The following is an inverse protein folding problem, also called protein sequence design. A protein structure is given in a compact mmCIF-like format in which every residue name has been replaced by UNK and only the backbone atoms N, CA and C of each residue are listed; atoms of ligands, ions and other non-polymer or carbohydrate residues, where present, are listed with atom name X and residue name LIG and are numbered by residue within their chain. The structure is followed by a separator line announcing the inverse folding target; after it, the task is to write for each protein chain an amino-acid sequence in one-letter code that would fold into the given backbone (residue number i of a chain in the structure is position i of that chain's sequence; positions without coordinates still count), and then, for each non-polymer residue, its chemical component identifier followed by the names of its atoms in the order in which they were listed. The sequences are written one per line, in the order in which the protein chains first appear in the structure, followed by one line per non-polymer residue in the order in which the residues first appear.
data_IF_028725060018
#
_entry.id   IF_028725060018
#
_cell.length_a   1.000
_cell.length_b   1.000
_cell.length_c   1.000
_cell.angle_alpha   90.00
_cell.angle_beta   90.00
_cell.angle_gamma   90.00
#
_symmetry.space_group_name_H-M   'P 1'
#
loop_
_entity.id
_entity.type
_entity.pdbx_description
1 polymer ?
#
# COMPACT_ATOMS: atom_id res chain seq x y z
N UNK A 1 -2.31 -19.50 -9.42
CA UNK A 1 -2.81 -18.20 -8.67
C UNK A 1 -4.69 -18.36 -8.73
N UNK A 2 -5.40 -17.58 -7.18
CA UNK A 2 -6.65 -18.13 -7.39
C UNK A 2 -7.44 -16.62 -7.69
N UNK A 3 -8.37 -16.85 -8.08
CA UNK A 3 -9.12 -15.74 -8.06
C UNK A 3 -10.04 -15.26 -6.97
N UNK A 4 -9.89 -13.67 -6.62
CA UNK A 4 -10.77 -13.09 -5.70
C UNK A 4 -10.34 -12.00 -5.51
N UNK A 5 -12.33 -11.11 -4.91
CA UNK A 5 -12.55 -10.04 -4.76
C UNK A 5 -11.46 -9.27 -4.30
N UNK A 6 -11.10 -8.44 -4.14
CA UNK A 6 -10.20 -7.19 -3.19
C UNK A 6 -11.28 -5.97 -3.11
N UNK A 7 -11.02 -5.56 -1.97
CA UNK A 7 -11.34 -4.17 -2.00
C UNK A 7 -10.10 -2.89 -1.51
N UNK A 8 -9.77 -1.65 -2.19
CA UNK A 8 -9.08 -0.98 -2.30
C UNK A 8 -9.62 0.41 -1.74
N UNK A 9 -8.77 1.36 -1.31
CA UNK A 9 -8.64 2.64 -1.05
C UNK A 9 -7.40 2.82 -1.63
N UNK A 10 -7.74 4.15 -2.55
CA UNK A 10 -6.43 4.66 -3.20
C UNK A 10 -6.61 6.17 -2.54
N UNK A 11 -5.80 7.31 -2.24
CA UNK A 11 -5.42 8.09 -1.97
C UNK A 11 -4.33 8.88 -3.12
N UNK A 12 -4.70 10.07 -3.65
CA UNK A 12 -4.26 10.66 -4.50
C UNK A 12 -3.52 12.28 -3.73
N UNK A 13 -2.43 12.49 -4.39
CA UNK A 13 -1.90 13.80 -4.08
C UNK A 13 -0.76 14.11 -3.95
N UNK A 14 -0.05 14.83 -2.90
CA UNK A 14 1.71 15.05 -2.55
C UNK A 14 1.86 14.48 -1.44
N UNK A 15 2.29 13.72 -1.94
CA UNK A 15 3.61 12.60 -0.44
C UNK A 15 3.99 13.61 0.68
N UNK A 16 3.87 13.63 1.41
CA UNK A 16 4.16 14.35 2.73
C UNK A 16 5.91 13.84 2.36
N UNK A 17 6.90 15.25 2.47
CA UNK A 17 8.04 14.38 2.91
C UNK A 17 8.84 15.33 3.62
N UNK A 18 8.26 15.62 5.11
CA UNK A 18 9.16 16.40 5.98
C UNK A 18 9.62 15.44 7.07
N UNK A 19 10.60 15.16 6.39
CA UNK A 19 11.72 14.40 7.48
C UNK A 19 11.26 12.87 7.84
N UNK A 20 12.75 12.48 8.41
CA UNK A 20 12.64 10.83 8.68
C UNK A 20 11.16 10.51 9.21
N UNK A 21 10.65 11.79 9.88
CA UNK A 21 9.29 10.95 10.86
C UNK A 21 8.57 10.47 10.03
N UNK A 22 7.87 10.90 9.12
CA UNK A 22 6.82 10.58 7.77
C UNK A 22 6.87 9.18 7.52
N UNK A 23 7.98 8.45 7.00
CA UNK A 23 8.21 7.08 6.33
C UNK A 23 8.15 6.06 7.89
N UNK A 24 8.65 6.68 8.60
CA UNK A 24 8.64 5.57 9.99
C UNK A 24 7.44 5.90 10.55
N UNK A 25 7.08 7.05 11.11
CA UNK A 25 5.58 6.81 10.87
C UNK A 25 4.21 6.27 10.32
N UNK A 26 4.38 6.11 8.92
CA UNK A 26 3.70 5.49 7.58
C UNK A 26 4.02 4.13 8.42
N UNK A 27 5.31 3.89 8.28
CA UNK A 27 5.96 2.40 8.47
C UNK A 27 4.59 2.10 9.76
N UNK A 28 4.80 2.02 10.92
CA UNK A 28 4.59 2.15 12.21
C UNK A 28 3.12 1.94 12.34
N UNK A 29 2.20 3.10 11.50
CA UNK A 29 0.95 3.21 11.82
C UNK A 29 0.42 1.95 10.99
N UNK A 30 0.77 1.70 9.67
CA UNK A 30 0.10 0.80 9.09
C UNK A 30 0.60 -0.82 8.84
N UNK A 31 1.64 -1.22 10.29
CA UNK A 31 2.17 -2.07 10.62
C UNK A 31 1.22 -2.58 11.80
N UNK A 32 0.75 -1.60 12.51
CA UNK A 32 -0.50 -1.45 14.10
C UNK A 32 -1.66 -1.76 13.48
N UNK A 33 -2.16 -1.05 12.49
CA UNK A 33 -3.55 -0.95 12.02
C UNK A 33 -3.26 -2.70 11.22
N UNK A 34 -2.43 -2.88 10.91
CA UNK A 34 -2.50 -4.25 10.04
C UNK A 34 -2.89 -5.50 10.99
N UNK A 35 -2.28 -5.35 12.11
CA UNK A 35 -2.22 -6.01 13.15
C UNK A 35 -3.57 -5.82 14.07
N UNK A 36 -4.27 -5.00 14.49
CA UNK A 36 -5.10 -4.19 14.61
C UNK A 36 -6.77 -5.20 14.03
N UNK A 37 -6.44 -5.36 12.63
CA UNK A 37 -7.34 -6.19 11.77
C UNK A 37 -7.29 -7.31 11.99
N UNK A 38 -6.43 -8.10 12.48
CA UNK A 38 -5.76 -9.76 13.20
C UNK A 38 -4.93 -9.62 11.69
N UNK A 39 -4.53 -8.91 11.04
CA UNK A 39 -3.02 -9.39 9.79
C UNK A 39 -1.78 -9.04 10.45
N UNK A 40 -0.88 -10.25 9.77
CA UNK A 40 0.24 -9.61 10.26
C UNK A 40 1.05 -9.48 9.14
N UNK A 41 1.37 -8.00 8.54
CA UNK A 41 2.40 -7.96 7.49
C UNK A 41 3.83 -8.88 7.94
N UNK A 42 3.99 -9.51 6.83
CA UNK A 42 5.25 -10.39 6.80
C UNK A 42 6.06 -10.41 5.37
N UNK A 43 5.67 -9.21 4.63
CA UNK A 43 7.22 -8.95 3.80
C UNK A 43 6.76 -7.48 3.95
N UNK A 44 7.86 -6.61 2.88
CA UNK A 44 7.66 -5.37 2.78
C UNK A 44 8.58 -5.20 1.08
N UNK A 45 7.65 -4.35 0.41
CA UNK A 45 8.60 -3.61 -0.84
C UNK A 45 9.17 -2.33 -0.15
N UNK A 46 10.99 -1.89 -0.70
CA UNK A 46 10.83 -0.66 -0.59
C UNK A 46 11.82 -0.39 -1.61
N UNK A 47 11.82 0.97 -2.02
CA UNK A 47 12.65 1.94 -3.20
C UNK A 47 13.11 2.86 -2.45
N UNK A 48 14.31 2.96 -2.52
CA UNK A 48 15.15 4.48 -2.44
C UNK A 48 16.60 4.27 -2.31
N UNK A 49 17.21 5.06 -1.53
CA UNK A 49 18.71 5.21 -2.29
C UNK A 49 19.66 3.79 -1.62
N UNK A 50 18.96 2.69 -0.27
CA UNK A 50 20.01 1.55 -0.20
C UNK A 50 18.93 0.87 -0.63
N UNK A 51 17.86 0.89 -1.53
CA UNK A 51 17.26 -0.18 -1.50
C UNK A 51 16.77 -0.22 -3.42
N UNK A 52 17.20 -0.03 -4.02
CA UNK A 52 17.26 -0.29 -5.78
C UNK A 52 16.71 -1.32 -6.22
N UNK A 53 16.73 -2.34 -5.95
CA UNK A 53 15.84 -3.74 -6.29
C UNK A 53 14.49 -3.45 -6.83
N UNK A 54 13.74 -2.62 -5.84
CA UNK A 54 12.44 -3.10 -5.36
C UNK A 54 11.85 -4.29 -5.26
N UNK A 55 12.74 -5.34 -5.11
CA UNK A 55 11.89 -6.53 -4.38
C UNK A 55 11.36 -6.64 -3.13
N UNK A 56 10.26 -7.46 -3.42
CA UNK A 56 9.58 -8.06 -1.86
C UNK A 56 10.27 -8.94 -1.14
N UNK A 57 10.63 -8.29 -0.28
CA UNK A 57 11.45 -9.08 0.88
C UNK A 57 10.95 -9.69 2.22
N UNK A 58 11.05 -10.57 2.77
CA UNK A 58 10.52 -10.66 4.49
C UNK A 58 10.88 -9.74 5.34
N UNK A 59 9.89 -9.64 6.02
CA UNK A 59 10.03 -8.63 6.81
C UNK A 59 11.24 -8.35 7.87
N UNK A 60 10.93 -9.47 8.49
CA UNK A 60 12.01 -9.88 9.41
C UNK A 60 13.55 -9.89 9.06
N UNK A 61 14.02 -9.68 7.98
CA UNK A 61 14.96 -9.77 7.77
C UNK A 61 15.73 -8.36 7.14
N UNK A 62 14.83 -7.66 6.41
CA UNK A 62 14.58 -6.30 5.96
C UNK A 62 14.41 -4.78 7.12
N UNK A 63 13.30 -5.30 7.71
CA UNK A 63 12.91 -3.87 8.93
C UNK A 63 14.28 -3.15 9.35
N UNK A 64 14.93 -3.91 10.10
CA UNK A 64 16.43 -3.44 11.21
C UNK A 64 17.24 -2.66 9.89
N UNK A 65 17.26 -2.81 8.87
CA UNK A 65 17.91 -2.38 7.59
C UNK A 65 16.81 -0.98 6.92
N UNK A 66 15.89 -1.12 6.98
CA UNK A 66 14.42 0.24 6.88
C UNK A 66 14.96 1.17 7.50
N UNK A 67 14.91 0.87 9.28
CA UNK A 67 14.67 0.96 10.01
C UNK A 67 15.79 2.70 10.42
N UNK A 68 17.21 1.47 9.79
CA UNK A 68 18.84 2.33 10.34
C UNK A 68 18.77 3.31 8.68
N UNK A 69 18.67 2.92 7.72
CA UNK A 69 18.21 3.67 6.39
C UNK A 69 17.04 5.37 6.39
N UNK A 70 16.09 5.11 7.42
CA UNK A 70 15.51 5.88 7.61
C UNK A 70 16.23 7.28 8.47
N UNK A 71 16.51 6.48 10.02
CA UNK A 71 17.72 7.40 10.56
C UNK A 71 18.69 7.67 10.11
N UNK A 72 18.93 7.51 9.33
CA UNK A 72 20.52 8.17 8.49
C UNK A 72 19.85 9.38 7.23
N UNK A 73 18.41 9.78 7.44
CA UNK A 73 17.98 10.36 6.35
C UNK A 73 18.29 9.92 4.89
N UNK A 74 18.11 8.66 4.34
CA UNK A 74 18.13 8.37 3.13
C UNK A 74 16.96 8.43 2.71
N UNK A 75 16.96 9.21 1.38
CA UNK A 75 15.53 8.81 0.86
C UNK A 75 14.61 7.66 0.36
N UNK A 76 13.59 7.27 0.32
CA UNK A 76 12.82 6.26 -0.20
C UNK A 76 11.49 6.99 -1.12
N UNK A 77 11.18 6.44 -2.19
CA UNK A 77 10.56 6.48 -3.09
C UNK A 77 9.18 6.00 -3.12
N UNK A 78 9.75 4.65 -2.88
CA UNK A 78 8.52 3.57 -2.33
C UNK A 78 8.54 2.89 -1.39
N UNK A 79 7.44 2.45 0.05
CA UNK A 79 7.06 1.97 0.98
C UNK A 79 6.18 0.61 0.81
N UNK A 80 6.26 -0.34 0.72
CA UNK A 80 4.72 -1.28 0.78
C UNK A 80 4.93 -1.96 1.96
N UNK A 81 4.06 -2.82 2.62
CA UNK A 81 3.58 -3.79 3.90
C UNK A 81 2.81 -5.10 3.00
N UNK A 82 3.18 -5.97 2.79
CA UNK A 82 2.05 -7.10 2.26
C UNK A 82 1.67 -8.31 3.90
N UNK A 83 0.96 -8.37 3.92
CA UNK A 83 0.36 -9.66 4.46
C UNK A 83 0.05 -10.73 3.42
N UNK A 84 1.53 -11.92 3.04
CA UNK A 84 1.05 -13.02 1.93
C UNK A 84 0.67 -14.08 2.47
N UNK A 85 0.13 -15.45 2.06
CA UNK A 85 0.10 -16.33 2.77
C UNK A 85 1.15 -16.87 2.69
N UNK A 86 1.12 -18.24 3.02
CA UNK A 86 2.46 -19.07 3.33
C UNK A 86 2.64 -20.01 1.87
N UNK A 87 1.69 -19.89 1.22
CA UNK A 87 1.75 -20.65 -0.08
C UNK A 87 2.04 -19.46 -1.82
N UNK A 88 1.94 -18.54 -1.26
CA UNK A 88 1.84 -17.36 -1.99
C UNK A 88 3.06 -17.56 -3.34
N UNK A 89 2.44 -17.52 -4.42
CA UNK A 89 3.59 -17.53 -6.05
C UNK A 89 4.16 -16.28 -6.29
N UNK A 90 3.16 -15.13 -6.07
CA UNK A 90 3.14 -13.78 -6.71
C UNK A 90 2.79 -12.76 -6.04
N UNK A 91 4.16 -12.23 -4.76
CA UNK A 91 3.23 -11.24 -4.22
C UNK A 91 2.71 -10.03 -4.67
N UNK A 92 2.05 -9.70 -5.77
CA UNK A 92 1.66 -8.70 -6.57
C UNK A 92 0.28 -8.78 -6.67
N UNK A 93 -0.13 -10.42 -6.34
CA UNK A 93 -1.51 -10.83 -6.63
C UNK A 93 -2.06 -11.71 -5.64
N UNK A 94 -1.42 -12.51 -4.66
CA UNK A 94 -1.65 -13.33 -4.11
C UNK A 94 -1.30 -12.91 -2.50
N UNK A 95 -1.40 -11.80 -2.40
CA UNK A 95 -1.68 -10.73 -0.70
C UNK A 95 -3.18 -11.03 -0.44
N UNK A 96 -2.95 -11.09 1.18
CA UNK A 96 -4.94 -10.78 1.73
C UNK A 96 -5.21 -9.41 1.99
N UNK A 97 -3.58 -8.56 2.47
CA UNK A 97 -3.19 -6.87 2.68
C UNK A 97 -1.94 -6.72 1.87
N UNK A 98 -2.37 -5.91 1.45
CA UNK A 98 -1.17 -4.87 0.89
C UNK A 98 -1.46 -3.21 1.42
N UNK A 99 -0.88 -2.37 2.01
CA UNK A 99 -0.79 -0.78 2.14
C UNK A 99 0.85 -0.26 1.56
N UNK A 100 0.59 0.62 0.28
CA UNK A 100 1.96 1.06 0.20
C UNK A 100 1.80 2.36 -0.24
N UNK A 101 2.48 3.00 -0.30
CA UNK A 101 2.81 4.72 -0.62
C UNK A 101 3.84 4.71 -1.41
N UNK A 102 3.73 5.40 -2.47
CA UNK A 102 4.85 6.07 -3.59
C UNK A 102 5.01 6.95 -3.87
N UNK A 103 6.23 7.94 -4.14
CA UNK A 103 6.55 9.16 -4.85
C UNK A 103 6.79 8.79 -6.14
N UNK A 104 5.69 9.60 -6.91
CA UNK A 104 6.19 9.87 -8.33
C UNK A 104 5.97 11.48 -8.86
N UNK A 105 7.66 12.37 -8.60
CA UNK A 105 7.72 13.21 -9.25
C UNK A 105 7.31 14.45 -8.23
N UNK A 106 6.43 15.26 -7.76
CA UNK A 106 5.43 15.96 -7.09
C UNK A 106 3.90 16.04 -7.05
N UNK A 107 3.57 14.02 -7.65
CA UNK A 107 2.38 13.60 -7.41
C UNK A 107 2.57 12.20 -6.39
N UNK A 108 1.86 11.73 -6.08
CA UNK A 108 1.87 9.92 -5.55
C UNK A 108 0.40 9.53 -5.16
N UNK A 109 1.07 8.70 -4.41
CA UNK A 109 -0.57 8.08 -3.96
C UNK A 109 -0.29 6.90 -2.60
N UNK A 110 -1.17 6.96 -1.92
CA UNK A 110 -0.92 5.94 -0.79
C UNK A 110 -2.12 4.87 -1.11
N UNK A 111 -2.30 3.91 -1.14
CA UNK A 111 -3.10 2.57 -1.73
C UNK A 111 -3.14 1.84 -0.12
N UNK A 112 -4.30 1.04 0.04
CA UNK A 112 -4.55 0.22 0.76
C UNK A 112 -5.50 -0.82 0.21
N UNK A 113 -5.23 -2.05 -0.11
CA UNK A 113 -5.94 -3.17 -0.55
C UNK A 113 -6.62 -4.22 0.56
N UNK A 114 -7.34 -4.68 0.54
CA UNK A 114 -8.03 -5.96 1.54
C UNK A 114 -8.66 -7.09 0.68
N UNK A 115 -8.64 -8.04 1.24
CA UNK A 115 -10.04 -9.11 0.56
C UNK A 115 -10.96 -8.13 1.10
N UNK A 116 -12.11 -8.03 0.30
CA UNK A 116 -13.21 -7.63 0.13
C UNK A 116 -13.82 -7.59 1.17
N UNK A 117 -14.10 -8.72 1.95
CA UNK A 117 -15.01 -9.05 3.06
C UNK A 117 -14.55 -8.82 4.35
N UNK A 118 -12.91 -8.93 4.40
CA UNK A 118 -12.21 -8.91 5.56
C UNK A 118 -12.29 -7.49 6.50
N UNK A 119 -12.10 -6.34 6.10
CA UNK A 119 -12.77 -5.29 6.86
C UNK A 119 -13.87 -4.31 6.30
N UNK A 120 -14.31 -4.35 7.19
CA UNK A 120 -15.87 -3.94 7.31
C UNK A 120 -16.04 -2.57 7.61
N UNK A 121 -16.53 -1.24 6.61
CA UNK A 121 -16.81 -0.21 6.67
C UNK A 121 -16.58 0.57 7.22
N UNK A 122 -16.48 0.32 8.93
CA UNK A 122 -15.79 1.51 9.98
C UNK A 122 -14.41 1.56 9.68
N UNK A 123 -14.06 0.41 10.04
CA UNK A 123 -12.36 0.32 10.07
C UNK A 123 -11.93 0.97 8.46
N UNK A 124 -12.72 0.69 7.06
CA UNK A 124 -12.07 1.55 6.07
C UNK A 124 -12.35 2.93 6.07
N UNK A 125 -13.53 3.24 6.64
CA UNK A 125 -13.37 4.74 6.76
C UNK A 125 -12.03 5.54 8.08
N UNK A 126 -12.03 4.81 8.90
CA UNK A 126 -10.37 5.08 10.19
C UNK A 126 -9.38 5.13 9.16
N UNK A 127 -9.31 3.35 8.36
CA UNK A 127 -8.17 3.74 7.42
C UNK A 127 -8.26 4.96 6.58
N UNK A 128 -9.10 5.41 5.81
CA UNK A 128 -8.58 6.69 5.18
C UNK A 128 -8.59 7.74 6.24
N UNK A 129 -8.94 8.14 7.29
CA UNK A 129 -8.80 9.38 7.99
C UNK A 129 -7.23 8.84 7.96
N UNK A 130 -6.91 8.06 9.04
CA UNK A 130 -5.55 7.92 9.37
C UNK A 130 -4.44 7.96 7.77
N UNK A 131 -4.68 7.46 6.94
CA UNK A 131 -3.74 7.27 5.72
C UNK A 131 -3.57 8.87 5.13
N UNK A 132 -4.53 9.87 5.06
CA UNK A 132 -4.66 11.58 4.87
C UNK A 132 -3.79 12.02 5.63
N UNK A 133 -3.22 12.00 6.72
CA UNK A 133 -2.73 12.27 7.73
C UNK A 133 -0.91 12.37 7.10
N UNK A 134 -0.79 11.15 5.95
CA UNK A 134 0.93 11.26 5.31
C UNK A 134 0.76 11.58 3.60
N UNK A 135 -0.07 12.44 3.55
CA UNK A 135 -0.82 12.93 1.92
C UNK A 135 -1.34 14.54 1.97
N UNK A 136 -1.03 14.85 0.94
CA UNK A 136 -1.35 16.24 1.04
C UNK A 136 -2.87 15.54 -0.09
N UNK A 137 -3.89 15.49 0.43
CA UNK A 137 -5.02 15.10 -0.36
C UNK A 137 -5.98 15.40 -1.25
N UNK A 138 -5.87 15.74 -2.89
CA UNK A 138 -5.99 15.95 -3.33
C UNK A 138 -7.81 15.30 -3.99
N UNK A 139 -7.52 13.53 -4.18
CA UNK A 139 -8.70 12.80 -4.78
C UNK A 139 -8.31 11.65 -4.17
N UNK A 140 -9.90 11.09 -4.29
CA UNK A 140 -9.35 9.30 -4.02
C UNK A 140 -10.40 8.54 -4.04
N UNK A 141 -10.33 7.16 -4.08
CA UNK A 141 -11.42 6.19 -4.49
C UNK A 141 -11.41 4.93 -3.74
N UNK A 142 -12.33 4.57 -3.33
CA UNK A 142 -12.85 2.86 -2.79
C UNK A 142 -13.38 2.58 -3.76
N UNK A 143 -13.05 1.08 -4.23
CA UNK A 143 -13.28 0.66 -5.19
C UNK A 143 -12.97 -1.07 -4.92
N UNK A 144 -13.81 -2.18 -5.61
CA UNK A 144 -13.86 -3.29 -5.62
C UNK A 144 -12.83 -3.67 -7.46
N UNK A 145 -12.17 -4.56 -7.13
CA UNK A 145 -11.41 -5.49 -7.88
C UNK A 145 -10.86 -6.64 -8.33
N UNK A 146 -10.49 -7.88 -9.32
CA UNK A 146 -10.16 -8.66 -8.94
C UNK A 146 -8.93 -8.80 -8.82
N UNK A 147 -8.16 -9.43 -8.39
CA UNK A 147 -6.62 -9.94 -7.83
C UNK A 147 -5.57 -9.75 -9.37
N UNK A 148 -6.37 -10.45 -10.11
CA UNK A 148 -5.80 -10.49 -11.30
C UNK A 148 -5.78 -9.69 -12.14
N UNK A 149 -6.09 -8.78 -11.90
CA UNK A 149 -5.70 -7.31 -12.16
C UNK A 149 -5.35 -6.46 -11.92
N UNK A 150 -4.57 -6.35 -10.60
CA UNK A 150 -3.77 -6.25 -9.61
C UNK A 150 -4.19 -4.38 -9.31
N UNK A 151 -4.79 -4.08 -8.03
CA UNK A 151 -5.00 -2.90 -7.79
C UNK A 151 -3.86 -1.78 -7.60
N UNK A 152 -2.89 -2.49 -7.90
CA UNK A 152 -1.40 -1.32 -8.02
C UNK A 152 -1.20 -1.07 -9.20
N UNK A 153 -1.68 -1.63 -10.58
CA UNK A 153 -1.59 -0.81 -12.04
C UNK A 153 -2.64 0.10 -11.87
N UNK A 154 -3.75 -0.75 -11.74
CA UNK A 154 -4.91 0.85 -12.11
C UNK A 154 -4.31 1.44 -11.40
N UNK A 155 -3.73 1.74 -10.15
CA UNK A 155 -3.97 3.13 -9.18
C UNK A 155 -2.97 4.14 -9.78
N UNK A 156 -1.81 3.18 -10.09
CA UNK A 156 -0.47 3.82 -10.85
C UNK A 156 -0.76 4.63 -12.59
N UNK A 157 -2.10 4.28 -12.98
CA UNK A 157 -2.66 5.25 -14.13
C UNK A 157 -2.08 4.34 -15.44
N UNK A 158 -1.40 3.60 -15.56
CA UNK A 158 -0.20 3.00 -16.78
C UNK A 158 -1.19 2.64 -18.08
N UNK A 159 -2.81 2.01 -17.56
CA UNK A 159 -3.56 2.05 -18.55
C UNK A 159 -4.50 2.53 -18.29
N UNK A 160 -5.58 2.84 -19.52
CA UNK A 160 -6.98 3.16 -19.13
C UNK A 160 -7.88 2.40 -18.15
N UNK A 161 -8.53 3.03 -17.59
CA UNK A 161 -9.82 2.11 -17.15
C UNK A 161 -10.76 1.68 -17.59
N UNK A 162 -11.14 1.15 -18.77
CA UNK A 162 -11.31 0.19 -19.70
C UNK A 162 -10.73 -0.90 -19.77
N UNK A 163 -9.30 -0.94 -19.31
CA UNK A 163 -8.33 -2.26 -19.54
C UNK A 163 -9.05 -3.05 -17.76
N UNK A 164 -9.66 -2.39 -17.25
CA UNK A 164 -10.11 -3.69 -15.91
C UNK A 164 -11.22 -3.79 -15.86
N UNK A 165 -12.18 -4.85 -15.53
CA UNK A 165 -13.15 -5.73 -16.65
C UNK A 165 -13.74 -5.97 -15.13
N UNK A 166 -13.03 -5.98 -14.02
CA UNK A 166 -13.63 -5.64 -12.41
C UNK A 166 -13.63 -5.07 -11.56
N UNK A 167 -13.40 -3.77 -12.43
CA UNK A 167 -13.27 -2.64 -11.89
C UNK A 167 -14.62 -2.37 -11.28
N UNK A 168 -14.90 -1.83 -9.89
CA UNK A 168 -16.06 -1.04 -9.62
C UNK A 168 -15.94 -0.17 -8.22
N UNK A 169 -15.85 1.08 -8.85
CA UNK A 169 -15.90 2.29 -8.32
C UNK A 169 -17.16 2.02 -7.27
N UNK A 170 -16.54 2.23 -5.90
CA UNK A 170 -17.93 2.22 -4.76
C UNK A 170 -17.93 3.87 -4.39
N UNK A 171 -17.02 4.55 -4.31
CA UNK A 171 -17.05 5.94 -3.60
C UNK A 171 -15.63 6.70 -4.18
N UNK A 172 -16.24 7.62 -4.70
CA UNK A 172 -14.92 9.19 -4.62
C UNK A 172 -14.81 9.62 -3.54
N UNK A 173 -13.61 10.56 -3.19
CA UNK A 173 -12.86 10.85 -1.47
C UNK A 173 -12.51 11.77 -1.91
#
# INVERSE_FOLDING_TARGET
MSEFMTRTVVLYGTIKKDGLNEWLEFYRATKSMLTEFGLEANYLGVVGDSFTSGKVTKLKRTEKKLINSLKNNESLTSLSLYTLPSDFEIAAFDYQAYIGRKVEGNHGYIIATFLKDSIDSSHMENLVQELKKYIDFMSGEVFDMLNVESPQIYVSKVNDESSFKSLRIIKKL
#
